data_IF_024127382792
#
_entry.id   IF_024127382792
#
_cell.length_a   1.000
_cell.length_b   1.000
_cell.length_c   1.000
_cell.angle_alpha   90.00
_cell.angle_beta   90.00
_cell.angle_gamma   90.00
#
_symmetry.space_group_name_H-M   'P 1'
#
loop_
_entity.id
_entity.type
_entity.pdbx_description
1 polymer ?
#
# COMPACT_ATOMS: atom_id res chain seq x y z
N UNK A 1 5.39 -11.09 -2.34
CA UNK A 1 4.46 -10.77 -1.85
C UNK A 1 4.68 -8.89 -2.33
N UNK A 2 3.60 -8.11 -2.82
CA UNK A 2 4.20 -6.75 -2.92
C UNK A 2 4.20 -6.23 -1.57
N UNK A 3 5.24 -6.12 -0.74
CA UNK A 3 4.98 -5.37 0.57
C UNK A 3 4.34 -4.25 0.07
N UNK A 4 3.19 -3.85 0.49
CA UNK A 4 2.54 -2.73 1.19
C UNK A 4 3.53 -2.52 2.61
N UNK A 5 4.82 -1.36 2.60
CA UNK A 5 5.61 -0.85 3.32
C UNK A 5 5.13 -0.83 4.74
N UNK A 6 4.33 -1.33 5.42
CA UNK A 6 3.47 -1.02 6.52
C UNK A 6 4.40 -2.32 7.16
N UNK A 7 5.22 -1.70 8.27
CA UNK A 7 6.20 -2.94 8.90
C UNK A 7 4.78 -3.47 9.86
N UNK A 8 4.09 -4.50 9.83
CA UNK A 8 2.84 -5.25 10.28
C UNK A 8 3.47 -5.55 11.84
N UNK A 9 5.02 -6.37 11.80
CA UNK A 9 5.30 -7.15 12.90
C UNK A 9 6.05 -6.14 13.87
N UNK A 10 6.48 -4.94 12.88
CA UNK A 10 6.86 -4.00 14.37
C UNK A 10 5.87 -2.87 15.03
N UNK A 11 4.74 -2.45 14.33
CA UNK A 11 3.45 -1.89 14.87
C UNK A 11 2.68 -3.19 15.97
N UNK A 12 2.66 -4.38 15.78
CA UNK A 12 2.57 -5.25 16.53
C UNK A 12 3.54 -5.56 17.55
N UNK A 13 4.35 -4.78 17.87
CA UNK A 13 5.38 -5.06 18.85
C UNK A 13 5.14 -3.63 19.88
N UNK A 14 4.66 -2.76 19.74
CA UNK A 14 4.37 -1.30 19.95
C UNK A 14 3.26 -1.24 21.07
N UNK A 15 3.23 -0.27 22.02
CA UNK A 15 1.77 -0.17 22.79
C UNK A 15 0.65 -0.01 21.83
N UNK A 16 0.32 -0.37 20.71
CA UNK A 16 -0.47 -0.48 19.30
C UNK A 16 -0.34 -1.94 18.66
N UNK A 17 0.05 -2.48 19.41
CA UNK A 17 0.03 -4.00 19.58
C UNK A 17 -1.92 -4.49 19.59
N UNK A 18 -2.34 -4.31 20.21
CA UNK A 18 -3.85 -5.45 20.16
C UNK A 18 -4.33 -4.40 19.67
N UNK A 19 -4.51 -2.86 19.23
CA UNK A 19 -5.43 -2.31 17.76
C UNK A 19 -4.57 -2.79 16.55
N UNK A 20 -3.32 -3.13 16.76
CA UNK A 20 -3.23 -3.46 14.89
C UNK A 20 -3.52 -5.05 14.72
N UNK A 21 -3.10 -5.84 16.25
CA UNK A 21 -4.02 -7.29 15.48
C UNK A 21 -5.16 -7.26 15.16
N UNK A 22 -5.96 -6.53 16.40
CA UNK A 22 -7.40 -6.17 16.36
C UNK A 22 -7.99 -5.70 14.74
N UNK A 23 -7.10 -5.37 14.11
CA UNK A 23 -7.46 -4.44 12.97
C UNK A 23 -7.21 -5.25 11.42
N UNK A 24 -6.73 -6.49 12.04
CA UNK A 24 -6.61 -7.73 10.71
C UNK A 24 -5.38 -7.41 9.68
N UNK A 25 -4.47 -6.27 9.39
CA UNK A 25 -3.75 -5.89 8.87
C UNK A 25 -3.24 -6.22 7.81
N UNK A 26 -2.76 -7.61 8.09
CA UNK A 26 -2.22 -8.76 7.48
C UNK A 26 -2.83 -9.53 6.43
N UNK A 27 -4.69 -9.87 6.64
CA UNK A 27 -5.31 -10.31 6.15
C UNK A 27 -6.06 -9.43 5.18
N UNK A 28 -6.27 -8.06 5.95
CA UNK A 28 -6.88 -6.81 4.82
C UNK A 28 -5.80 -6.74 3.62
N UNK A 29 -4.48 -6.93 3.64
CA UNK A 29 -3.42 -6.53 2.31
C UNK A 29 -3.70 -7.64 1.37
N UNK A 30 -3.67 -8.90 2.54
CA UNK A 30 -3.85 -10.12 1.54
C UNK A 30 -4.89 -9.42 0.28
N UNK A 31 -6.57 -9.60 1.07
CA UNK A 31 -8.04 -9.69 0.48
C UNK A 31 -7.93 -8.62 -0.79
N UNK A 32 -7.28 -7.48 -0.45
CA UNK A 32 -6.81 -6.06 -1.06
C UNK A 32 -5.95 -6.75 -2.46
N UNK A 33 -4.99 -7.30 -2.06
CA UNK A 33 -4.24 -8.00 -3.39
C UNK A 33 -5.32 -9.03 -4.70
N UNK A 34 -5.63 -9.99 -3.93
CA UNK A 34 -6.32 -10.59 -4.71
C UNK A 34 -7.67 -9.64 -5.05
N UNK A 35 -8.21 -9.02 -4.90
CA UNK A 35 -9.60 -7.93 -5.70
C UNK A 35 -8.86 -6.77 -6.25
N UNK A 36 -7.74 -6.54 -6.35
CA UNK A 36 -6.97 -5.52 -6.86
C UNK A 36 -6.84 -6.67 -8.62
N UNK A 37 -6.00 -8.10 -7.76
CA UNK A 37 -5.95 -8.26 -9.23
C UNK A 37 -6.92 -9.26 -9.89
N UNK A 38 -8.13 -9.54 -9.35
CA UNK A 38 -9.35 -9.65 -9.68
C UNK A 38 -9.93 -8.50 -10.95
N UNK A 39 -9.29 -7.11 -10.42
CA UNK A 39 -9.82 -5.98 -11.04
C UNK A 39 -9.17 -5.66 -12.18
N UNK A 40 -8.20 -7.10 -12.45
CA UNK A 40 -6.31 -6.34 -13.10
C UNK A 40 -6.11 -5.15 -12.82
N UNK A 41 -5.93 -4.87 -11.67
CA UNK A 41 -5.26 -3.80 -11.36
C UNK A 41 -3.85 -4.03 -10.08
N UNK A 42 -2.97 -4.03 -10.40
CA UNK A 42 -1.85 -3.83 -8.74
C UNK A 42 -2.17 -3.16 -7.65
N UNK A 43 -1.73 -3.60 -6.08
CA UNK A 43 -1.70 -2.98 -5.61
C UNK A 43 -0.01 -2.73 -5.35
N UNK A 44 0.26 -1.74 -5.09
CA UNK A 44 1.82 -0.88 -4.74
C UNK A 44 1.81 -0.31 -3.10
N UNK A 45 2.48 -1.10 -2.44
CA UNK A 45 3.34 -0.23 -0.97
C UNK A 45 4.41 0.84 -1.28
N UNK A 46 3.85 2.28 -0.76
CA UNK A 46 4.84 3.42 -0.57
C UNK A 46 5.22 3.25 0.60
N UNK A 47 6.12 3.76 0.97
CA UNK A 47 6.72 4.15 1.88
C UNK A 47 5.90 5.29 2.87
N UNK A 48 5.04 4.88 4.16
CA UNK A 48 4.26 5.48 4.78
C UNK A 48 4.81 6.32 5.70
N UNK A 49 6.20 6.73 6.42
CA UNK A 49 6.86 7.18 6.98
C UNK A 49 6.67 8.58 6.73
N UNK A 50 6.39 9.54 8.22
CA UNK A 50 5.60 10.81 8.23
C UNK A 50 4.77 11.36 7.26
N UNK A 51 3.85 10.81 6.19
CA UNK A 51 2.86 11.11 5.46
C UNK A 51 2.11 12.28 6.12
N UNK A 52 1.56 11.78 7.27
CA UNK A 52 0.18 12.79 8.34
C UNK A 52 1.61 13.98 8.30
N UNK A 53 2.49 14.34 8.25
CA UNK A 53 3.53 15.07 9.10
C UNK A 53 3.82 15.90 7.98
N UNK A 54 4.64 15.67 6.69
CA UNK A 54 4.76 16.12 5.76
C UNK A 54 3.71 16.85 5.11
N UNK A 55 3.68 18.10 4.50
CA UNK A 55 2.54 19.24 4.32
C UNK A 55 3.01 18.71 2.31
N UNK A 56 1.66 18.50 1.68
CA UNK A 56 1.38 17.95 0.93
C UNK A 56 1.85 18.84 -0.54
N UNK A 57 1.77 19.99 -0.02
CA UNK A 57 1.74 21.39 -0.63
C UNK A 57 3.44 21.84 -0.69
N UNK A 58 4.19 21.85 0.40
CA UNK A 58 4.92 22.29 0.35
C UNK A 58 6.76 21.83 0.69
N UNK A 59 6.15 19.82 1.15
CA UNK A 59 6.93 19.26 1.40
C UNK A 59 7.44 19.33 2.97
N UNK A 60 7.37 20.58 3.77
CA UNK A 60 7.75 21.06 5.04
C UNK A 60 7.39 20.18 6.04
N UNK A 61 7.96 19.31 6.86
CA UNK A 61 7.41 18.46 8.14
C UNK A 61 6.68 19.67 8.94
N UNK A 62 5.83 19.08 9.44
CA UNK A 62 4.63 19.33 10.42
C UNK A 62 4.20 18.64 11.38
N UNK A 63 4.80 18.66 12.58
CA UNK A 63 5.28 18.14 13.56
C UNK A 63 3.60 18.21 14.52
N UNK A 64 3.15 17.11 15.42
CA UNK A 64 1.77 17.18 15.57
C UNK A 64 1.21 15.96 16.34
N UNK A 65 0.66 16.14 17.04
CA UNK A 65 -0.01 14.44 17.92
C UNK A 65 -1.29 14.02 17.11
N UNK A 66 -0.87 12.67 17.92
CA UNK A 66 -2.04 12.16 16.74
C UNK A 66 -3.50 12.51 16.96
N UNK A 67 -3.78 13.11 18.13
CA UNK A 67 -5.47 13.45 18.55
C UNK A 67 -5.44 15.12 17.43
N UNK A 68 -4.39 15.33 16.50
CA UNK A 68 -4.59 17.18 15.77
C UNK A 68 -5.36 15.99 14.31
N UNK A 69 -6.70 16.27 14.18
CA UNK A 69 -7.29 16.03 13.10
C UNK A 69 -6.94 16.72 11.69
N UNK A 70 -6.94 17.76 11.86
CA UNK A 70 -6.60 18.94 10.90
C UNK A 70 -5.07 19.09 10.29
N UNK A 71 -4.52 19.93 9.51
CA UNK A 71 -3.35 19.78 8.91
C UNK A 71 -3.07 21.33 8.74
N UNK A 72 -2.87 21.72 9.39
CA UNK A 72 -2.47 23.32 9.27
C UNK A 72 -0.69 23.73 9.14
N UNK A 73 -0.23 24.32 7.89
CA UNK A 73 1.07 24.08 7.71
C UNK A 73 1.27 25.40 7.67
N UNK A 74 2.08 25.91 8.97
CA UNK A 74 2.95 27.58 9.01
C UNK A 74 4.03 28.38 8.07
N UNK A 75 4.28 26.68 6.97
CA UNK A 75 5.15 27.13 6.16
C UNK A 75 4.45 27.73 4.38
N UNK A 76 3.93 27.15 4.50
CA UNK A 76 2.45 27.20 3.16
C UNK A 76 1.18 28.17 3.13
N UNK A 77 0.38 28.02 4.62
CA UNK A 77 -1.06 28.26 5.06
C UNK A 77 -1.85 27.34 4.19
N UNK A 78 -1.61 25.99 3.90
CA UNK A 78 -2.81 25.07 3.62
C UNK A 78 -3.29 24.67 4.76
N UNK A 79 -4.49 24.67 4.85
CA UNK A 79 -5.46 24.04 5.64
C UNK A 79 -6.22 23.11 5.48
N UNK A 80 -6.19 21.69 5.72
CA UNK A 80 -7.25 20.45 4.83
C UNK A 80 -7.01 19.77 6.26
N UNK A 81 -7.97 18.76 5.95
CA UNK A 81 -8.07 17.26 6.64
C UNK A 81 -6.58 16.66 6.91
N UNK A 82 -6.44 16.16 7.79
CA UNK A 82 -4.68 15.16 8.10
C UNK A 82 -4.56 13.65 7.36
N UNK A 83 -5.90 13.39 7.09
CA UNK A 83 -5.75 12.19 6.41
C UNK A 83 -6.22 12.18 4.79
N UNK A 84 -6.69 13.69 4.31
CA UNK A 84 -6.44 13.92 3.19
C UNK A 84 -5.20 14.48 2.77
N UNK A 85 -4.51 14.90 3.33
CA UNK A 85 -3.07 14.94 3.50
C UNK A 85 -2.36 14.13 3.22
N UNK A 86 -2.72 13.47 4.10
CA UNK A 86 -1.24 11.75 3.65
C UNK A 86 -1.63 11.06 2.67
N UNK A 87 -2.98 11.11 2.30
CA UNK A 87 -3.65 10.45 0.94
C UNK A 87 -3.01 11.26 -0.06
N UNK A 88 -2.75 12.40 -0.19
CA UNK A 88 -2.01 13.12 -1.26
C UNK A 88 -0.50 12.66 -1.14
N UNK A 89 0.25 12.65 -0.10
CA UNK A 89 1.47 12.39 0.25
C UNK A 89 1.74 11.04 -0.39
N UNK A 90 0.70 10.16 -0.32
CA UNK A 90 0.84 8.90 -0.61
C UNK A 90 0.42 7.94 -2.03
N UNK A 91 -0.06 9.17 -2.56
CA UNK A 91 -0.71 9.12 -3.89
C UNK A 91 1.49 9.98 -4.63
N UNK A 92 1.62 10.99 -4.49
CA UNK A 92 2.60 11.54 -4.88
C UNK A 92 3.90 10.59 -4.84
N UNK A 93 4.23 9.63 -3.70
CA UNK A 93 5.25 9.06 -3.60
C UNK A 93 4.59 7.44 -4.36
N UNK A 94 3.64 7.64 -4.53
CA UNK A 94 3.37 6.39 -5.79
C UNK A 94 3.79 6.76 -6.99
N UNK A 95 3.46 7.94 -7.36
CA UNK A 95 3.94 8.67 -8.96
C UNK A 95 5.39 8.40 -9.01
N UNK A 96 5.49 7.44 -10.46
CA UNK A 96 6.57 6.98 -11.19
C UNK A 96 6.84 5.77 -10.92
N UNK A 97 5.85 5.07 -9.45
CA UNK A 97 5.77 3.52 -9.58
C UNK A 97 4.64 3.20 -11.64
N UNK A 98 5.73 2.52 -12.07
CA UNK A 98 4.45 1.75 -13.14
C UNK A 98 3.22 1.23 -13.03
N UNK A 99 2.03 1.68 -12.80
CA UNK A 99 0.84 0.76 -12.51
C UNK A 99 0.75 0.11 -13.96
N UNK A 100 1.86 -0.69 -14.33
CA UNK A 100 1.38 -0.94 -15.87
C UNK A 100 -0.06 -1.85 -15.29
N UNK A 101 -1.19 -1.46 -15.87
CA UNK A 101 -2.43 -2.41 -16.48
C UNK A 101 -1.73 -4.12 -16.78
N UNK A 102 -2.47 -4.96 -15.98
CA UNK A 102 -1.70 -6.22 -15.92
C UNK A 102 -1.88 -6.77 -17.34
N UNK A 103 -0.71 -6.58 -18.10
CA UNK A 103 -1.00 -7.05 -19.51
C UNK A 103 -1.30 -8.52 -19.46
N UNK A 104 -2.78 -8.98 -20.11
CA UNK A 104 -3.51 -9.91 -19.81
C UNK A 104 -2.12 -11.31 -19.50
N UNK A 105 -2.67 -11.84 -18.46
CA UNK A 105 -2.97 -13.67 -18.13
C UNK A 105 -2.53 -14.36 -19.45
N UNK A 106 -1.67 -14.58 -20.34
CA UNK A 106 -1.97 -15.58 -21.13
C UNK A 106 -2.88 -16.75 -21.12
N UNK A 107 -3.81 -16.76 -21.61
CA UNK A 107 -4.98 -17.91 -21.37
C UNK A 107 -3.80 -19.50 -21.77
N UNK A 108 -4.12 -20.07 -20.84
CA UNK A 108 -3.51 -21.50 -20.90
C UNK A 108 -3.67 -22.45 -22.30
N UNK A 109 -2.38 -22.92 -22.49
CA UNK A 109 -2.37 -23.55 -23.78
C UNK A 109 -1.93 -25.03 -23.10
N UNK A 110 -2.85 -26.01 -22.62
CA UNK A 110 -2.69 -26.99 -22.23
C UNK A 110 -2.27 -28.02 -23.68
N UNK A 111 -1.04 -28.46 -23.63
CA UNK A 111 -0.19 -29.37 -24.73
C UNK A 111 -0.55 -30.98 -23.94
N UNK A 112 -1.04 -31.73 -23.90
CA UNK A 112 -1.23 -32.91 -23.23
C UNK A 112 0.37 -33.60 -24.28
N UNK A 113 1.30 -34.20 -23.18
CA UNK A 113 1.91 -35.32 -23.65
C UNK A 113 1.50 -36.09 -23.21
N UNK A 114 1.17 -37.05 -24.70
CA UNK A 114 1.31 -38.85 -24.17
C UNK A 114 1.86 -39.49 -24.41
N UNK A 115 2.17 -40.42 -23.22
CA UNK A 115 3.13 -41.44 -22.99
C UNK A 115 3.61 -42.09 -23.96
N UNK A 116 4.73 -42.35 -23.95
CA UNK A 116 5.54 -43.64 -24.91
C UNK A 116 6.50 -43.72 -23.49
N UNK A 117 5.91 -44.98 -23.23
CA UNK A 117 7.05 -45.90 -22.26
C UNK A 117 7.59 -47.24 -22.92
N UNK A 118 8.65 -46.99 -23.47
CA UNK A 118 9.56 -48.77 -23.99
C UNK A 118 9.74 -49.09 -23.28
N UNK A 119 9.54 -50.63 -22.65
CA UNK A 119 9.69 -51.51 -22.07
C UNK A 119 10.94 -52.17 -22.59
N UNK A 120 12.05 -52.55 -22.57
CA UNK A 120 12.74 -53.80 -23.67
C UNK A 120 12.40 -55.15 -22.63
#
# INVERSE_FOLDING_TARGET
MPEANLNIKGLAKTHLSKSINDAGWGNFLSILTVKAGNAGQKTIGVNPKNTSQDCSNCGEKVDKELNIRTHSCPHCGVVIDRDLNAAINIKNRAVGHSVLKARGVRRGTGTGKREAHAIP
#
